data_IF_331279195520
#
_entry.id   IF_331279195520
#
_cell.length_a   1.000
_cell.length_b   1.000
_cell.length_c   1.000
_cell.angle_alpha   90.00
_cell.angle_beta   90.00
_cell.angle_gamma   90.00
#
_symmetry.space_group_name_H-M   'P 1'
#
loop_
_entity.id
_entity.type
_entity.pdbx_description
1 polymer ?
#
# COMPACT_ATOMS: atom_id res chain seq x y z
N UNK A 1 -2.71 4.04 -21.50
CA UNK A 1 -2.03 3.02 -20.80
C UNK A 1 -2.11 2.63 -19.30
N UNK A 2 -2.69 1.75 -18.34
CA UNK A 2 -2.87 1.46 -17.53
C UNK A 2 -1.31 2.02 -16.39
N UNK A 3 -1.23 2.11 -15.11
CA UNK A 3 0.02 2.28 -14.64
C UNK A 3 -0.39 1.69 -13.02
N UNK A 4 0.81 0.82 -12.84
CA UNK A 4 0.92 -0.08 -11.65
C UNK A 4 1.80 0.67 -10.93
N UNK A 5 1.16 0.28 -9.56
CA UNK A 5 2.86 0.64 -7.98
C UNK A 5 2.98 -0.77 -7.45
N UNK A 6 3.80 -0.55 -7.25
CA UNK A 6 4.40 -2.22 -6.51
C UNK A 6 5.17 -1.69 -5.42
N UNK A 7 4.51 -2.15 -3.92
CA UNK A 7 5.97 -1.93 -2.78
C UNK A 7 5.36 -3.61 -1.84
N UNK A 8 6.99 -3.97 -1.96
CA UNK A 8 7.22 -4.74 -0.97
C UNK A 8 7.62 -4.24 0.32
N UNK A 9 7.06 -4.73 1.58
CA UNK A 9 7.15 -4.36 2.95
C UNK A 9 7.56 -5.66 3.61
N UNK A 10 8.49 -5.35 4.37
CA UNK A 10 9.26 -6.34 5.43
C UNK A 10 9.09 -5.84 6.35
N UNK A 11 8.26 -6.54 7.81
CA UNK A 11 8.25 -6.36 9.12
C UNK A 11 9.74 -7.03 10.26
N UNK A 12 9.33 -6.33 10.97
CA UNK A 12 10.32 -7.21 12.51
C UNK A 12 9.54 -7.99 12.93
N UNK A 13 7.87 -8.58 13.06
CA UNK A 13 7.47 -10.10 13.31
C UNK A 13 6.23 -9.96 12.56
N UNK A 14 5.83 -11.27 12.55
CA UNK A 14 4.23 -11.34 12.07
C UNK A 14 3.53 -10.42 13.05
N UNK A 15 2.92 -9.90 13.98
CA UNK A 15 2.37 -9.42 14.79
C UNK A 15 2.57 -8.21 14.04
N UNK A 16 3.20 -7.58 13.69
CA UNK A 16 3.15 -6.33 12.75
C UNK A 16 2.95 -6.42 11.11
N UNK A 17 2.61 -7.60 11.04
CA UNK A 17 2.07 -7.53 9.86
C UNK A 17 0.32 -7.11 10.18
N UNK A 18 -0.06 -7.70 11.07
CA UNK A 18 -1.53 -7.37 11.19
C UNK A 18 -1.69 -6.11 11.81
N UNK A 19 -1.10 -5.66 12.75
CA UNK A 19 -1.25 -4.43 13.16
C UNK A 19 -1.16 -3.50 11.88
N UNK A 20 -0.13 -3.46 10.92
CA UNK A 20 -0.04 -3.12 9.88
C UNK A 20 -1.27 -2.91 8.86
N UNK A 21 -1.31 -4.17 8.41
CA UNK A 21 -2.71 -4.39 7.65
C UNK A 21 -3.69 -3.83 7.78
N UNK A 22 -4.23 -3.92 9.11
CA UNK A 22 -5.95 -2.99 9.93
C UNK A 22 -5.11 -1.67 9.47
N UNK A 23 -4.24 -0.89 10.09
CA UNK A 23 -4.27 0.64 10.45
C UNK A 23 -4.13 0.92 8.66
N UNK A 24 -3.65 -0.21 7.82
CA UNK A 24 -3.85 0.48 5.96
C UNK A 24 -5.25 0.15 5.50
N UNK A 25 -5.64 -0.62 6.44
CA UNK A 25 -7.40 -0.74 5.59
C UNK A 25 -8.00 0.00 6.33
N UNK A 26 -7.89 0.62 7.20
CA UNK A 26 -8.66 1.85 7.87
C UNK A 26 -8.45 3.08 7.11
N UNK A 27 -6.92 3.44 6.77
CA UNK A 27 -6.70 4.39 6.53
C UNK A 27 -6.51 4.76 5.30
N UNK A 28 -6.15 3.41 4.19
CA UNK A 28 -6.62 3.78 2.67
C UNK A 28 -7.63 4.22 1.60
N UNK A 29 -8.98 3.85 2.29
CA UNK A 29 -10.31 4.22 1.83
C UNK A 29 -10.52 6.03 1.94
N UNK A 30 -9.97 6.35 2.67
CA UNK A 30 -9.87 8.16 3.16
C UNK A 30 -9.02 8.55 2.34
N UNK A 31 -8.02 8.31 2.35
CA UNK A 31 -6.48 9.00 1.52
C UNK A 31 -5.60 8.81 0.96
N UNK A 32 -6.27 7.15 0.17
CA UNK A 32 -5.69 7.05 -1.77
C UNK A 32 -6.46 7.45 -2.52
N UNK A 33 -5.74 7.58 -3.65
CA UNK A 33 -6.61 8.07 -4.88
C UNK A 33 -6.99 6.62 -5.32
N UNK A 34 -8.64 6.80 -6.14
CA UNK A 34 -9.35 5.38 -6.50
C UNK A 34 -8.59 4.70 -7.72
N UNK A 35 -8.12 3.59 -7.73
CA UNK A 35 -7.58 2.27 -8.25
C UNK A 35 -8.52 1.50 -8.68
N UNK A 36 -8.17 1.70 -9.85
CA UNK A 36 -8.64 0.40 -11.09
C UNK A 36 -8.82 -0.94 -10.17
N UNK A 37 -7.72 -1.34 -9.00
CA UNK A 37 -7.71 -2.48 -8.63
C UNK A 37 -6.42 -2.03 -7.39
N UNK A 38 -6.91 -2.54 -6.56
CA UNK A 38 -5.69 -2.24 -4.98
C UNK A 38 -5.30 -4.34 -4.64
N UNK A 39 -4.50 -4.49 -4.47
CA UNK A 39 -4.58 -6.11 -3.62
C UNK A 39 -3.04 -5.68 -2.94
N UNK A 40 -3.01 -6.36 -1.79
CA UNK A 40 -2.40 -6.39 -0.79
C UNK A 40 -2.50 -7.98 0.02
N UNK A 41 -0.85 -8.38 -0.71
CA UNK A 41 -0.98 -10.09 -0.29
C UNK A 41 0.00 -10.08 0.81
N UNK A 42 0.14 -11.25 1.78
CA UNK A 42 1.02 -11.76 2.43
C UNK A 42 2.25 -12.75 1.35
N UNK A 43 3.54 -12.41 1.62
CA UNK A 43 4.10 -13.20 0.98
C UNK A 43 5.45 -14.20 1.74
N UNK A 44 5.06 -13.89 2.90
CA UNK A 44 5.96 -14.52 4.03
C UNK A 44 5.26 -14.45 5.32
N UNK A 45 6.42 -14.76 6.39
CA UNK A 45 5.77 -14.78 7.76
C UNK A 45 5.69 -13.34 8.15
N UNK A 46 6.96 -12.40 7.75
CA UNK A 46 7.15 -11.18 7.77
C UNK A 46 6.81 -10.20 6.56
N UNK A 47 6.60 -10.54 5.61
CA UNK A 47 6.37 -9.98 4.47
C UNK A 47 5.02 -9.55 3.51
N UNK A 48 4.80 -8.76 2.94
CA UNK A 48 4.14 -8.52 2.03
C UNK A 48 4.08 -7.43 1.02
N UNK A 49 3.37 -8.15 -0.03
CA UNK A 49 3.43 -7.04 -1.26
C UNK A 49 1.85 -6.36 -1.72
N UNK A 50 1.88 -5.04 -1.70
CA UNK A 50 0.88 -4.13 -2.30
C UNK A 50 0.78 -3.84 -3.60
N UNK A 51 -0.01 -4.45 -4.10
CA UNK A 51 0.01 -3.21 -5.15
C UNK A 51 -1.40 -2.42 -5.95
N UNK A 52 -1.26 -1.68 -6.50
CA UNK A 52 -2.10 -0.87 -6.82
C UNK A 52 -2.14 -0.78 -8.72
N UNK A 53 -3.31 -0.45 -9.19
CA UNK A 53 -3.53 -0.39 -10.42
C UNK A 53 -4.22 1.23 -11.32
N UNK A 54 -3.59 2.46 -11.62
CA UNK A 54 -4.27 3.50 -11.99
C UNK A 54 -4.28 3.43 -13.09
N UNK A 55 -5.50 4.39 -13.49
CA UNK A 55 -5.92 4.72 -14.65
C UNK A 55 -4.72 5.67 -15.43
N UNK A 56 -4.27 7.11 -14.68
CA UNK A 56 -3.05 7.85 -15.28
C UNK A 56 -1.74 7.70 -14.93
N UNK A 57 -0.93 8.44 -15.07
CA UNK A 57 0.69 8.45 -14.12
C UNK A 57 0.37 9.52 -13.12
N UNK A 58 -0.25 10.38 -13.44
CA UNK A 58 -0.58 11.16 -12.21
C UNK A 58 -0.89 10.80 -10.90
N UNK A 59 -2.00 9.56 -11.30
CA UNK A 59 -2.71 9.17 -9.94
C UNK A 59 -1.90 8.20 -9.76
N UNK A 60 -1.08 7.74 -10.60
CA UNK A 60 0.00 6.61 -9.79
C UNK A 60 1.04 7.49 -9.30
N UNK A 61 1.65 8.75 -9.66
CA UNK A 61 2.24 9.68 -8.71
C UNK A 61 1.99 9.99 -7.15
N UNK A 62 0.64 10.29 -7.21
CA UNK A 62 -0.23 10.90 -6.13
C UNK A 62 -0.19 9.77 -5.63
N UNK A 63 -0.81 8.37 -5.67
CA UNK A 63 -0.99 7.43 -4.84
C UNK A 63 0.98 7.05 -4.29
N UNK A 64 1.80 6.78 -5.16
CA UNK A 64 3.04 6.91 -4.33
C UNK A 64 3.48 7.94 -3.02
N UNK A 65 3.43 9.25 -3.39
CA UNK A 65 3.51 10.29 -2.29
C UNK A 65 2.16 10.00 -1.09
N UNK A 66 1.13 9.60 -1.70
CA UNK A 66 0.14 9.13 -0.15
C UNK A 66 0.52 8.01 0.40
N UNK A 67 1.42 6.99 -0.31
CA UNK A 67 1.67 5.70 0.27
C UNK A 67 3.18 6.01 1.00
N UNK A 68 3.82 6.55 0.66
CA UNK A 68 5.47 7.55 1.55
C UNK A 68 4.78 7.90 2.80
N UNK A 69 3.79 9.22 2.79
CA UNK A 69 3.28 9.44 4.11
C UNK A 69 2.70 8.59 5.23
N UNK A 70 2.10 7.52 4.76
CA UNK A 70 1.37 6.53 5.27
C UNK A 70 2.70 5.72 5.98
N UNK A 71 3.57 5.49 5.10
CA UNK A 71 5.09 4.50 5.61
C UNK A 71 5.65 5.62 6.52
N UNK A 72 5.66 6.97 6.48
CA UNK A 72 6.58 7.79 7.80
C UNK A 72 5.58 8.01 8.59
N UNK A 73 4.37 7.90 8.71
CA UNK A 73 3.78 8.20 9.97
C UNK A 73 3.68 6.62 10.85
N UNK A 74 3.89 5.65 10.10
CA UNK A 74 3.82 4.26 10.82
C UNK A 74 4.95 3.15 10.68
N UNK A 75 6.22 4.51 10.70
CA UNK A 75 7.68 3.60 10.54
C UNK A 75 8.20 3.88 12.25
#
# INVERSE_FOLDING_TARGET
MAYARVVNLEYKSAEDVEIYFKKWQEWAPNNMPEAISRTNVRTGENSTLLMAVYKTEEMAQEAREMADKFFKMEA
#
